data_IF_131167205811
#
_entry.id   IF_131167205811
#
_cell.length_a   1.000
_cell.length_b   1.000
_cell.length_c   1.000
_cell.angle_alpha   90.00
_cell.angle_beta   90.00
_cell.angle_gamma   90.00
#
_symmetry.space_group_name_H-M   'P 1'
#
loop_
_entity.id
_entity.type
_entity.pdbx_description
1 polymer ?
#
# COMPACT_ATOMS: atom_id res chain seq x y z
N UNK A 1 -0.74 13.03 -1.10
CA UNK A 1 0.40 12.43 -2.08
C UNK A 1 1.18 13.16 -3.11
N UNK A 2 2.03 12.98 -3.28
CA UNK A 2 3.02 13.49 -4.25
C UNK A 2 3.10 12.82 -5.90
N UNK A 3 2.95 13.29 -6.72
CA UNK A 3 3.42 12.32 -8.19
C UNK A 3 4.49 11.69 -7.93
N UNK A 4 5.67 11.71 -7.26
CA UNK A 4 6.16 10.97 -6.97
C UNK A 4 5.90 9.30 -6.63
N UNK A 5 4.83 9.00 -5.59
CA UNK A 5 4.49 8.24 -5.07
C UNK A 5 3.64 7.59 -5.52
N UNK A 6 3.17 8.02 -6.44
CA UNK A 6 1.90 7.47 -7.79
C UNK A 6 3.01 6.39 -8.77
N UNK A 7 4.22 7.23 -9.33
CA UNK A 7 5.39 7.46 -9.91
C UNK A 7 5.89 5.90 -9.51
N UNK A 8 6.66 6.04 -8.20
CA UNK A 8 7.14 4.96 -8.37
C UNK A 8 6.12 3.87 -7.44
N UNK A 9 5.02 3.71 -7.11
CA UNK A 9 3.75 2.64 -7.22
C UNK A 9 3.59 1.86 -8.73
N UNK A 10 3.49 2.96 -9.49
CA UNK A 10 3.30 2.58 -11.15
C UNK A 10 4.57 1.58 -11.97
N UNK A 11 6.00 2.38 -11.06
CA UNK A 11 7.23 1.65 -11.46
C UNK A 11 7.29 0.38 -10.51
N UNK A 12 7.12 -0.07 -9.30
CA UNK A 12 6.74 -0.96 -8.80
C UNK A 12 5.86 -2.36 -9.47
N UNK A 13 4.93 -1.81 -9.76
CA UNK A 13 3.92 -2.43 -10.61
C UNK A 13 4.57 -3.03 -11.99
N UNK A 14 4.93 -2.23 -12.59
CA UNK A 14 5.80 -2.78 -14.29
C UNK A 14 6.72 -3.66 -13.74
N UNK A 15 7.41 -3.41 -12.69
CA UNK A 15 8.75 -4.22 -12.51
C UNK A 15 8.36 -6.01 -11.76
N UNK A 16 7.33 -5.75 -11.23
CA UNK A 16 6.44 -6.85 -11.16
C UNK A 16 6.22 -7.76 -12.05
N UNK A 17 5.65 -7.19 -13.22
CA UNK A 17 5.17 -7.56 -14.47
C UNK A 17 5.84 -7.78 -14.95
N UNK A 18 7.10 -7.19 -15.06
CA UNK A 18 8.63 -7.86 -16.18
C UNK A 18 8.97 -9.10 -15.47
N UNK A 19 8.81 -9.22 -14.00
CA UNK A 19 9.88 -10.17 -13.38
C UNK A 19 8.71 -11.40 -13.52
N UNK A 20 7.76 -11.30 -13.73
CA UNK A 20 6.73 -12.36 -14.29
C UNK A 20 6.47 -13.06 -15.70
N UNK A 21 6.51 -12.27 -16.49
CA UNK A 21 6.69 -12.35 -17.82
C UNK A 21 8.46 -13.34 -17.98
N UNK A 22 9.20 -12.11 -17.67
CA UNK A 22 10.61 -13.04 -17.59
C UNK A 22 10.89 -14.78 -17.13
N UNK A 23 9.97 -14.31 -15.71
CA UNK A 23 9.63 -15.95 -15.40
C UNK A 23 9.38 -16.92 -16.07
N UNK A 24 8.23 -16.64 -16.53
CA UNK A 24 7.66 -17.35 -17.38
C UNK A 24 8.00 -17.46 -18.45
N UNK A 25 8.55 -16.54 -19.22
CA UNK A 25 9.80 -16.76 -20.80
C UNK A 25 10.59 -17.80 -20.34
N UNK A 26 11.34 -17.25 -19.23
CA UNK A 26 12.86 -18.46 -19.01
C UNK A 26 12.69 -19.16 -18.31
N UNK A 27 11.10 -19.89 -18.07
CA UNK A 27 11.07 -20.66 -16.89
C UNK A 27 11.34 -20.80 -15.59
N UNK A 28 11.90 -19.97 -15.36
CA UNK A 28 12.58 -19.70 -13.88
C UNK A 28 11.50 -19.21 -12.61
N UNK A 29 10.73 -20.05 -11.87
CA UNK A 29 9.81 -20.17 -11.36
C UNK A 29 9.53 -19.36 -9.70
N UNK A 30 11.16 -18.43 -9.53
CA UNK A 30 11.40 -17.75 -8.24
C UNK A 30 11.78 -16.20 -8.80
N UNK A 31 11.60 -16.01 -10.52
CA UNK A 31 11.25 -15.23 -11.07
C UNK A 31 9.94 -14.44 -11.05
N UNK A 32 9.01 -16.02 -11.64
CA UNK A 32 7.61 -15.54 -11.49
C UNK A 32 6.94 -15.34 -10.32
N UNK A 33 7.48 -16.05 -9.00
CA UNK A 33 7.09 -15.81 -7.61
C UNK A 33 7.59 -14.58 -7.16
N UNK A 34 8.64 -14.11 -7.38
CA UNK A 34 8.81 -12.88 -7.15
C UNK A 34 8.18 -11.81 -7.65
N UNK A 35 7.57 -11.74 -8.80
CA UNK A 35 6.55 -10.76 -9.66
C UNK A 35 5.05 -10.68 -9.21
N UNK A 36 4.93 -12.00 -9.17
CA UNK A 36 3.43 -12.36 -8.18
C UNK A 36 3.54 -11.35 -6.67
N UNK A 37 4.61 -12.15 -6.26
CA UNK A 37 4.70 -12.04 -4.51
C UNK A 37 4.48 -10.16 -3.95
N UNK A 38 5.71 -9.19 -4.77
CA UNK A 38 5.47 -8.58 -5.30
C UNK A 38 4.65 -7.44 -5.76
N UNK A 39 3.81 -7.73 -6.98
CA UNK A 39 1.66 -7.12 -6.53
C UNK A 39 1.18 -7.17 -5.25
N UNK A 40 1.12 -8.89 -4.94
CA UNK A 40 0.07 -9.07 -3.66
C UNK A 40 0.57 -8.11 -2.71
N UNK A 41 2.07 -8.11 -2.31
CA UNK A 41 2.24 -7.21 -0.99
C UNK A 41 2.16 -5.94 -1.47
N UNK A 42 1.82 -5.34 -2.85
CA UNK A 42 1.78 -3.59 -3.40
C UNK A 42 0.42 -3.81 -3.09
N UNK A 43 -0.70 -4.39 -3.14
CA UNK A 43 -2.39 -4.92 -3.14
C UNK A 43 -2.52 -4.80 -1.10
N UNK A 44 -1.80 -5.12 -0.83
CA UNK A 44 -1.98 -5.72 0.49
C UNK A 44 -1.66 -3.95 1.18
N UNK A 45 -0.25 -3.41 0.92
CA UNK A 45 0.40 -2.41 1.55
C UNK A 45 -1.18 -1.28 1.11
N UNK A 46 -1.77 -0.91 0.28
CA UNK A 46 -2.77 -0.27 -0.43
C UNK A 46 -3.95 -0.09 0.26
N UNK A 47 -4.49 -1.59 1.09
CA UNK A 47 -5.60 -1.78 1.47
C UNK A 47 -5.30 -1.57 2.84
N UNK A 48 -4.03 -2.13 3.27
CA UNK A 48 -3.68 -1.58 4.72
C UNK A 48 -3.88 0.01 4.97
N UNK A 49 -3.23 0.37 4.25
CA UNK A 49 -2.94 2.21 4.29
C UNK A 49 -4.12 2.84 4.29
N UNK A 50 -5.05 2.45 2.90
CA UNK A 50 -6.36 2.67 3.08
C UNK A 50 -7.76 2.52 4.37
N UNK A 51 -7.60 1.40 5.14
CA UNK A 51 -8.08 1.15 6.23
C UNK A 51 -7.23 2.11 7.39
N UNK A 52 -5.87 1.84 7.66
CA UNK A 52 -5.55 2.63 9.02
C UNK A 52 -5.41 4.27 9.10
N UNK A 53 -5.78 4.68 7.49
CA UNK A 53 -5.91 6.28 7.32
C UNK A 53 -7.42 6.29 7.94
N UNK A 54 -8.36 6.00 7.54
CA UNK A 54 -9.12 5.92 7.88
C UNK A 54 -9.85 5.68 9.34
N UNK A 55 -9.51 4.29 10.04
CA UNK A 55 -8.82 4.22 11.24
C UNK A 55 -8.38 5.86 11.79
N UNK A 56 -7.23 6.03 11.62
CA UNK A 56 -6.37 7.56 12.19
C UNK A 56 -7.29 8.65 12.18
N UNK A 57 -8.03 8.35 11.16
CA UNK A 57 -8.81 10.11 10.94
C UNK A 57 -9.90 9.84 11.25
N UNK A 58 -10.82 8.53 12.24
CA UNK A 58 -11.80 8.80 13.07
C UNK A 58 -11.78 8.48 14.19
N UNK A 59 -10.32 8.19 15.09
CA UNK A 59 -9.91 8.21 16.00
C UNK A 59 -9.18 9.71 16.56
N UNK A 60 -8.50 10.27 15.64
CA UNK A 60 -8.20 11.53 15.83
C UNK A 60 -9.29 12.98 15.86
N UNK A 61 -10.90 12.42 15.32
CA UNK A 61 -12.07 13.25 15.07
C UNK A 61 -12.78 13.12 16.88
N UNK A 62 -12.32 11.21 17.24
CA UNK A 62 -13.27 11.17 18.38
C UNK A 62 -12.20 11.68 19.51
N UNK A 63 -10.97 11.72 19.25
CA UNK A 63 -9.42 12.15 20.76
C UNK A 63 -10.34 13.49 20.53
N UNK A 64 -10.12 14.70 19.47
CA UNK A 64 -10.14 16.11 19.19
C UNK A 64 -11.33 16.38 20.07
N UNK A 65 -12.73 15.03 19.64
CA UNK A 65 -13.84 15.95 20.36
C UNK A 65 -13.87 15.43 21.99
N UNK A 66 -13.20 14.21 22.59
CA UNK A 66 -13.10 13.89 23.63
C UNK A 66 -11.95 15.04 24.84
N UNK A 67 -10.93 15.65 23.95
CA UNK A 67 -10.61 16.40 24.42
C UNK A 67 -11.23 18.09 24.86
N UNK A 68 -11.48 18.16 23.70
CA UNK A 68 -12.81 19.90 23.89
C UNK A 68 -13.94 19.49 24.91
N UNK A 69 -14.41 18.34 24.97
CA UNK A 69 -15.29 18.09 26.43
C UNK A 69 -14.37 18.11 27.62
N UNK A 70 -13.51 17.72 27.70
CA UNK A 70 -12.89 17.59 29.08
C UNK A 70 -12.06 18.85 29.25
N UNK A 71 -11.85 19.59 28.66
CA UNK A 71 -11.11 20.70 28.67
C UNK A 71 -11.83 21.92 29.15
N UNK A 72 -12.81 21.82 28.82
CA UNK A 72 -14.12 22.94 28.92
C UNK A 72 -14.45 22.77 30.47
N UNK A 73 -14.53 21.78 31.46
CA UNK A 73 -14.64 22.26 32.98
C UNK A 73 -13.09 22.67 33.96
#
# INVERSE_FOLDING_TARGET
>A
MSASDKMKHTAEEMAGKVKEGAGKLTGNEELEAEGKMDQVKADAKQAGDAVKDSVKDAGEHAKDAARKMTDRD
#
